data_IF_738061480839
#
_entry.id   IF_738061480839
#
_cell.length_a   1.000
_cell.length_b   1.000
_cell.length_c   1.000
_cell.angle_alpha   90.00
_cell.angle_beta   90.00
_cell.angle_gamma   90.00
#
_symmetry.space_group_name_H-M   'P 1'
#
loop_
_entity.id
_entity.type
_entity.pdbx_description
1 polymer ?
#
# COMPACT_ATOMS: atom_id res chain seq x y z
N UNK A 1 -34.85 -8.99 -12.29
CA UNK A 1 -33.90 -9.58 -11.80
C UNK A 1 -33.71 -9.38 -11.12
N UNK A 2 -33.08 -10.15 -10.15
CA UNK A 2 -32.44 -9.28 -9.47
C UNK A 2 -31.58 -9.13 -9.76
N UNK A 3 -31.45 -7.94 -9.52
CA UNK A 3 -29.59 -7.97 -9.36
C UNK A 3 -28.82 -8.78 -8.74
N UNK A 4 -28.23 -8.84 -8.91
CA UNK A 4 -27.23 -9.78 -8.66
C UNK A 4 -26.42 -8.57 -7.78
N UNK A 5 -26.70 -8.66 -6.45
CA UNK A 5 -25.74 -8.15 -5.44
C UNK A 5 -24.36 -8.60 -5.60
N UNK A 6 -23.64 -7.63 -6.26
CA UNK A 6 -22.42 -7.59 -6.58
C UNK A 6 -21.85 -7.00 -5.35
N UNK A 7 -21.68 -6.83 -4.24
CA UNK A 7 -21.21 -6.23 -3.11
C UNK A 7 -19.63 -6.08 -3.14
N UNK A 8 -19.59 -5.23 -3.56
CA UNK A 8 -17.86 -5.50 -3.58
C UNK A 8 -17.12 -4.89 -2.37
N UNK A 9 -16.10 -5.95 -1.41
CA UNK A 9 -15.38 -5.45 -0.17
C UNK A 9 -15.63 -4.22 0.63
N UNK A 10 -15.95 -3.04 0.13
CA UNK A 10 -15.56 -2.18 0.74
C UNK A 10 -17.22 -2.04 1.19
N UNK A 11 -17.55 -2.29 0.17
CA UNK A 11 -19.29 -1.67 0.43
C UNK A 11 -19.53 -2.68 1.57
N UNK A 12 -19.30 -3.84 1.34
CA UNK A 12 -19.88 -4.75 1.95
C UNK A 12 -19.61 -4.73 3.50
N UNK A 13 -18.33 -4.67 3.69
CA UNK A 13 -17.73 -3.95 4.92
C UNK A 13 -18.47 -3.07 5.85
N UNK A 14 -18.71 -2.11 5.05
CA UNK A 14 -19.71 -0.63 5.19
C UNK A 14 -21.05 -0.83 5.49
N UNK A 15 -21.78 -1.92 4.42
CA UNK A 15 -23.33 -2.22 5.06
C UNK A 15 -22.89 -2.89 6.44
N UNK A 16 -22.15 -4.45 6.76
CA UNK A 16 -22.25 -5.05 7.60
C UNK A 16 -21.73 -4.27 8.96
N UNK A 17 -21.14 -3.27 9.02
CA UNK A 17 -20.77 -2.93 10.23
C UNK A 17 -20.71 -0.90 10.73
N UNK A 18 -21.72 -1.06 9.77
CA UNK A 18 -22.18 0.75 9.86
C UNK A 18 -21.41 1.65 10.24
N UNK A 19 -20.42 1.49 9.18
CA UNK A 19 -19.01 2.32 9.57
C UNK A 19 -19.47 3.90 9.43
N UNK A 20 -18.86 4.69 9.76
CA UNK A 20 -19.15 5.87 9.57
C UNK A 20 -18.31 6.71 8.71
N UNK A 21 -18.70 7.96 7.83
CA UNK A 21 -18.32 8.29 7.21
C UNK A 21 -17.39 9.63 7.79
N UNK A 22 -15.84 9.25 8.02
CA UNK A 22 -15.00 9.82 8.24
C UNK A 22 -14.27 11.04 7.62
N UNK A 23 -13.60 12.27 7.38
CA UNK A 23 -13.06 13.29 6.55
C UNK A 23 -11.55 12.77 6.49
N UNK A 24 -11.32 11.93 5.33
CA UNK A 24 -9.73 10.99 5.23
C UNK A 24 -9.15 12.35 5.54
N UNK A 25 -8.98 13.31 5.30
CA UNK A 25 -8.01 14.48 6.53
C UNK A 25 -8.02 14.68 7.80
N UNK A 26 -8.62 13.79 8.24
CA UNK A 26 -8.78 13.78 9.87
C UNK A 26 -8.02 12.90 10.23
N UNK A 27 -7.04 11.85 9.32
CA UNK A 27 -6.46 10.75 9.54
C UNK A 27 -5.00 11.41 9.44
N UNK A 28 -3.72 11.18 10.61
CA UNK A 28 -2.61 11.15 10.77
C UNK A 28 -2.25 10.68 9.62
N UNK A 29 -0.68 11.01 8.92
CA UNK A 29 0.24 9.82 7.71
C UNK A 29 0.38 8.56 9.14
N UNK A 30 0.87 8.53 9.48
CA UNK A 30 0.37 7.08 10.35
C UNK A 30 -0.55 6.48 10.36
N UNK A 31 -1.62 6.74 10.09
CA UNK A 31 -2.79 6.28 10.47
C UNK A 31 -2.69 5.76 8.96
N UNK A 32 -2.82 6.32 8.02
CA UNK A 32 -2.85 5.80 6.28
C UNK A 32 -1.90 5.01 6.41
N UNK A 33 -0.78 5.05 6.97
CA UNK A 33 -0.12 4.04 6.86
C UNK A 33 -0.12 2.57 7.54
N UNK A 34 -0.42 2.61 8.46
CA UNK A 34 -1.21 1.67 8.90
C UNK A 34 -2.09 0.83 8.37
N UNK A 35 -3.33 1.76 7.78
CA UNK A 35 -3.53 0.70 6.83
C UNK A 35 -3.29 0.46 5.42
N UNK A 36 -2.36 1.19 4.88
CA UNK A 36 -1.59 0.99 3.72
C UNK A 36 -0.69 -0.26 3.58
N UNK A 37 -0.40 -0.52 4.47
CA UNK A 37 0.79 -1.57 5.16
C UNK A 37 0.21 -2.70 4.52
N UNK A 38 -1.28 -3.26 4.97
CA UNK A 38 -2.38 -4.49 5.16
C UNK A 38 -2.80 -3.94 4.08
N UNK A 39 -3.07 -3.33 3.14
CA UNK A 39 -3.64 -3.40 1.86
C UNK A 39 -2.63 -3.59 0.62
N UNK A 40 -1.71 -3.00 0.99
CA UNK A 40 -0.10 -3.57 -0.18
C UNK A 40 -0.28 -5.02 0.03
N UNK A 41 -0.11 -5.54 1.22
CA UNK A 41 0.45 -6.66 1.79
C UNK A 41 -0.64 -7.56 0.94
N UNK A 42 -1.67 -7.55 1.36
CA UNK A 42 -3.28 -8.22 0.56
C UNK A 42 -3.22 -8.22 -0.78
N UNK A 43 -2.61 -7.17 -1.25
CA UNK A 43 -2.53 -6.76 -3.00
C UNK A 43 -1.53 -7.76 -3.50
N UNK A 44 0.34 -7.98 -2.59
CA UNK A 44 0.86 -9.26 -3.08
C UNK A 44 0.83 -9.87 -2.95
N UNK A 45 0.47 -10.18 -1.97
CA UNK A 45 0.00 -11.88 -1.51
C UNK A 45 -1.19 -12.46 -2.42
N UNK A 46 -2.09 -11.47 -3.00
CA UNK A 46 -3.06 -12.17 -4.42
C UNK A 46 -2.24 -12.71 -5.43
N UNK A 47 -1.15 -11.48 -5.91
CA UNK A 47 -0.26 -11.67 -6.65
C UNK A 47 0.25 -12.99 -7.09
N UNK A 48 1.17 -13.16 -5.60
CA UNK A 48 1.66 -14.48 -5.03
C UNK A 48 0.85 -15.66 -5.70
N UNK A 49 -0.34 -15.61 -4.47
CA UNK A 49 -0.70 -16.80 -4.80
C UNK A 49 -1.60 -17.28 -6.12
N UNK A 50 -1.92 -16.19 -6.98
CA UNK A 50 -2.46 -16.11 -8.38
C UNK A 50 -1.38 -16.85 -9.07
N UNK A 51 -0.10 -16.83 -8.51
CA UNK A 51 0.92 -17.60 -9.65
C UNK A 51 0.81 -18.97 -9.35
N UNK A 52 0.03 -19.78 -8.60
CA UNK A 52 0.17 -21.20 -8.12
C UNK A 52 0.02 -21.23 -7.20
N UNK A 53 -0.45 -22.69 -6.58
CA UNK A 53 0.16 -23.06 -4.99
C UNK A 53 1.39 -23.40 -4.76
N UNK A 54 1.96 -23.21 -3.68
CA UNK A 54 2.94 -23.47 -3.05
C UNK A 54 3.60 -23.74 -1.47
N UNK A 55 3.96 -24.42 -1.19
CA UNK A 55 4.53 -24.72 0.01
C UNK A 55 4.86 -22.66 0.88
N UNK A 56 3.84 -22.76 2.14
CA UNK A 56 3.25 -21.40 2.59
C UNK A 56 5.05 -20.97 2.80
N UNK A 57 5.84 -21.16 3.05
CA UNK A 57 7.18 -21.01 3.42
C UNK A 57 7.77 -19.81 2.14
N UNK A 58 7.49 -20.58 0.79
CA UNK A 58 7.76 -20.02 -0.01
C UNK A 58 7.24 -18.79 -0.20
N UNK A 59 5.76 -18.82 0.13
CA UNK A 59 4.78 -18.03 -0.63
C UNK A 59 5.22 -16.99 0.13
N UNK A 60 5.73 -16.79 1.51
CA UNK A 60 6.26 -16.03 2.18
C UNK A 60 7.71 -15.20 2.09
N UNK A 61 8.05 -15.73 1.12
CA UNK A 61 9.50 -15.53 1.06
C UNK A 61 9.41 -14.73 -0.01
N UNK A 62 8.38 -15.06 -1.28
CA UNK A 62 8.52 -14.45 -2.53
C UNK A 62 7.72 -13.41 -1.97
N UNK A 63 6.42 -13.25 -1.08
CA UNK A 63 5.59 -11.85 -0.71
C UNK A 63 7.05 -10.84 -0.21
N UNK A 64 7.96 -11.14 0.33
CA UNK A 64 8.97 -10.41 1.71
C UNK A 64 9.53 -9.41 0.63
N UNK A 65 9.79 -10.32 -0.93
CA UNK A 65 10.83 -9.43 -1.46
C UNK A 65 10.12 -8.47 -1.85
N UNK A 66 8.68 -8.21 -2.07
CA UNK A 66 8.19 -6.79 -2.52
C UNK A 66 7.34 -5.92 -1.25
N UNK A 67 7.52 -6.63 0.03
CA UNK A 67 6.98 -5.89 1.25
C UNK A 67 7.98 -5.15 2.22
N UNK A 68 8.89 -5.37 2.21
CA UNK A 68 9.89 -4.96 2.79
C UNK A 68 10.30 -3.84 2.31
N UNK A 69 10.96 -2.85 3.13
CA UNK A 69 10.95 -1.24 3.47
C UNK A 69 11.96 -0.62 2.15
N UNK A 70 13.26 -1.78 2.05
CA UNK A 70 13.90 -1.81 0.74
C UNK A 70 13.13 -1.62 -0.35
N UNK A 71 12.60 -2.91 -0.69
CA UNK A 71 11.87 -2.57 -2.16
C UNK A 71 10.51 -1.63 -2.05
N UNK A 72 10.19 -1.50 -1.19
CA UNK A 72 9.03 -0.17 -1.27
C UNK A 72 9.73 1.10 -1.54
N UNK A 73 11.41 1.29 -0.49
CA UNK A 73 12.04 2.59 -0.80
C UNK A 73 12.16 2.71 -2.45
N UNK A 74 12.30 1.52 -2.85
CA UNK A 74 13.02 1.27 -4.76
C UNK A 74 11.93 1.65 -5.41
N UNK A 75 10.76 1.36 -5.10
CA UNK A 75 9.66 2.06 -6.08
C UNK A 75 9.32 3.50 -6.10
N UNK A 76 9.56 3.58 -4.67
CA UNK A 76 9.81 5.33 -4.58
C UNK A 76 10.30 6.21 -5.28
N UNK A 77 11.66 5.72 -5.73
CA UNK A 77 12.36 6.52 -6.93
C UNK A 77 12.13 6.87 -8.00
N UNK A 78 10.84 5.82 -8.75
CA UNK A 78 10.33 5.84 -9.27
C UNK A 78 9.12 6.83 -9.03
N UNK A 79 8.42 6.26 -8.69
CA UNK A 79 6.58 6.91 -8.45
C UNK A 79 6.91 8.03 -7.73
N UNK A 80 7.60 8.94 -6.86
CA UNK A 80 7.75 10.49 -6.78
C UNK A 80 7.28 11.70 -8.02
N UNK A 81 7.95 10.84 -8.93
CA UNK A 81 7.75 11.53 -10.02
C UNK A 81 6.15 11.30 -10.93
N UNK A 82 5.75 10.79 -10.50
CA UNK A 82 4.34 10.25 -11.22
C UNK A 82 3.14 10.39 -9.93
N UNK A 83 3.58 10.96 -9.00
CA UNK A 83 2.32 11.45 -7.84
C UNK A 83 1.89 12.30 -8.50
N UNK A 84 0.36 12.75 -8.04
CA UNK A 84 -0.45 14.32 -7.96
C UNK A 84 0.18 14.98 -6.79
N UNK A 85 -0.05 16.04 -6.95
CA UNK A 85 0.40 17.01 -5.71
C UNK A 85 0.05 16.87 -4.76
N UNK A 86 -1.36 16.22 -4.67
CA UNK A 86 -2.20 15.63 -3.14
C UNK A 86 -1.34 14.29 -2.96
N UNK A 87 -0.95 13.54 -3.84
CA UNK A 87 -0.50 11.93 -3.16
C UNK A 87 0.80 12.32 -2.78
N UNK A 88 1.65 13.58 -3.52
CA UNK A 88 3.13 13.79 -3.10
C UNK A 88 2.76 14.57 -1.80
N UNK A 89 2.03 15.44 -1.27
CA UNK A 89 1.22 15.58 0.36
C UNK A 89 1.73 14.53 0.99
N UNK A 90 0.93 13.52 0.96
CA UNK A 90 0.71 12.60 1.49
C UNK A 90 1.78 12.36 1.68
N UNK A 91 2.44 11.66 0.71
CA UNK A 91 3.98 10.96 0.48
C UNK A 91 4.83 11.77 2.17
N UNK A 92 5.52 12.95 1.55
CA UNK A 92 6.10 13.80 2.01
C UNK A 92 5.86 13.47 3.57
N UNK A 93 4.09 13.82 4.08
CA UNK A 93 3.76 13.83 5.40
C UNK A 93 4.62 12.11 6.01
N UNK A 94 3.92 11.48 5.01
CA UNK A 94 4.08 9.85 6.24
C UNK A 94 5.63 9.79 6.18
N UNK A 95 6.34 10.10 4.90
CA UNK A 95 7.85 10.06 4.95
C UNK A 95 8.63 11.03 6.55
N UNK A 96 8.10 11.94 6.50
CA UNK A 96 8.58 12.99 7.66
C UNK A 96 7.71 12.79 8.77
N UNK A 97 6.78 12.17 8.79
CA UNK A 97 6.51 11.68 10.39
C UNK A 97 7.53 10.82 11.24
N UNK A 98 7.19 11.25 12.52
CA UNK A 98 8.20 10.58 13.84
C UNK A 98 7.33 9.25 13.95
N UNK A 99 7.88 8.23 13.75
CA UNK A 99 8.10 7.01 14.02
C UNK A 99 9.20 6.22 15.06
N UNK A 100 8.62 4.98 15.39
CA UNK A 100 9.24 3.92 15.86
C UNK A 100 10.97 3.88 15.17
N UNK A 101 11.84 3.54 15.67
CA UNK A 101 12.81 3.21 14.94
C UNK A 101 12.99 1.99 14.33
N UNK A 102 13.40 2.07 13.18
CA UNK A 102 13.32 0.79 12.19
C UNK A 102 14.34 -0.51 12.52
N UNK A 103 13.75 -1.34 12.28
CA UNK A 103 13.92 -3.13 12.55
C UNK A 103 15.52 -2.99 11.98
N UNK A 104 16.40 -3.60 12.84
CA UNK A 104 17.83 -3.72 12.33
C UNK A 104 17.96 -4.30 11.19
N UNK A 105 18.68 -3.62 10.56
CA UNK A 105 19.39 -3.63 9.08
C UNK A 105 18.79 -2.83 8.40
N UNK A 106 17.64 -2.15 8.56
CA UNK A 106 17.24 -1.38 7.70
C UNK A 106 17.31 0.16 8.05
N UNK A 107 17.86 0.99 6.87
CA UNK A 107 18.52 2.14 6.81
C UNK A 107 17.01 2.84 7.18
N UNK A 108 17.72 4.36 7.74
CA UNK A 108 16.40 5.19 8.00
C UNK A 108 15.70 5.71 7.26
N UNK A 109 16.42 6.28 6.02
CA UNK A 109 16.04 6.36 4.50
C UNK A 109 14.93 5.41 3.91
N UNK A 110 15.08 4.08 3.77
CA UNK A 110 14.62 3.68 3.10
C UNK A 110 13.19 3.09 4.37
N UNK A 111 13.02 3.17 5.25
CA UNK A 111 12.17 2.90 6.24
C UNK A 111 11.14 4.32 5.98
N UNK A 112 11.55 5.69 6.31
CA UNK A 112 10.87 6.31 5.70
C UNK A 112 10.18 6.62 4.58
N UNK A 113 10.82 6.37 3.63
CA UNK A 113 10.16 6.41 2.41
C UNK A 113 9.23 5.14 2.50
N UNK A 114 9.28 3.97 2.87
CA UNK A 114 8.17 3.30 3.00
C UNK A 114 7.18 3.45 3.60
N UNK A 115 7.18 3.82 4.79
CA UNK A 115 5.81 4.78 5.61
C UNK A 115 5.26 5.64 4.55
N UNK A 116 5.75 6.51 3.90
CA UNK A 116 5.32 7.43 3.35
C UNK A 116 4.75 6.72 1.60
N UNK A 117 5.26 5.91 1.32
CA UNK A 117 4.27 4.78 -0.01
C UNK A 117 2.90 4.40 0.95
N UNK A 118 3.38 3.56 2.27
CA UNK A 118 2.49 3.05 2.59
C UNK A 118 1.22 4.28 3.50
N UNK A 119 1.32 5.24 3.22
CA UNK A 119 0.58 6.30 3.61
C UNK A 119 -0.46 6.51 2.18
N UNK A 120 0.00 6.28 1.10
CA UNK A 120 -0.06 6.96 -0.22
C UNK A 120 -1.29 6.12 -0.38
N UNK A 121 -0.62 4.40 -0.11
CA UNK A 121 -1.68 3.57 -0.47
C UNK A 121 -2.63 3.30 0.41
N UNK A 122 -2.91 3.60 1.65
CA UNK A 122 -3.94 4.06 2.70
C UNK A 122 -4.59 4.98 2.18
N UNK A 123 -3.90 6.08 1.85
CA UNK A 123 -5.01 7.40 1.68
C UNK A 123 -5.92 7.09 0.18
N UNK A 124 -5.07 6.13 -0.96
CA UNK A 124 -5.84 5.99 -1.79
C UNK A 124 -7.26 4.67 -1.39
N UNK A 125 -6.63 3.91 -0.51
CA UNK A 125 -7.65 2.93 -0.62
C UNK A 125 -8.65 3.40 0.19
N UNK A 126 -8.85 4.50 1.42
CA UNK A 126 -9.72 4.45 2.15
C UNK A 126 -10.73 5.90 1.02
N UNK A 127 -9.91 6.49 -0.14
CA UNK A 127 -10.51 7.40 -0.96
C UNK A 127 -11.46 6.24 -1.48
N UNK A 128 -11.24 5.00 -1.49
CA UNK A 128 -11.72 3.90 -2.73
C UNK A 128 -11.40 4.39 -4.35
N UNK A 129 -10.30 4.97 -4.38
CA UNK A 129 -9.62 5.35 -5.81
C UNK A 129 -8.67 4.21 -5.86
N UNK A 130 -9.25 2.84 -6.31
CA UNK A 130 -8.49 1.35 -6.72
C UNK A 130 -7.52 1.34 -7.26
N UNK A 131 -8.31 2.21 -8.83
CA UNK A 131 -7.53 2.27 -10.05
C UNK A 131 -6.02 3.14 -9.84
N UNK A 132 -5.92 3.97 -8.69
CA UNK A 132 -4.95 4.28 -9.15
C UNK A 132 -4.19 4.12 -8.42
N UNK A 133 -4.66 3.30 -7.25
CA UNK A 133 -3.51 2.43 -6.01
C UNK A 133 -3.10 1.49 -7.07
N UNK A 134 -4.07 0.70 -7.81
CA UNK A 134 -3.29 -0.33 -8.53
C UNK A 134 -1.99 -0.02 -9.56
N UNK A 135 -2.72 1.41 -10.34
CA UNK A 135 -1.98 1.79 -10.95
C UNK A 135 -0.40 1.86 -10.76
N UNK A 136 -0.17 2.77 -9.18
CA UNK A 136 1.03 3.27 -9.01
C UNK A 136 1.53 1.80 -8.28
N UNK A 137 1.00 0.71 -7.90
CA UNK A 137 1.58 -0.82 -7.52
C UNK A 137 2.47 -1.03 -8.73
N UNK A 138 1.62 -1.14 -9.85
CA UNK A 138 2.07 -1.90 -11.18
C UNK A 138 3.21 -0.77 -11.64
N UNK A 139 3.70 0.11 -11.74
CA UNK A 139 4.68 1.11 -12.11
C UNK A 139 5.78 0.64 -11.74
N UNK A 140 5.39 0.33 -9.62
CA UNK A 140 6.08 0.53 -8.91
C UNK A 140 6.94 -1.03 -8.88
N UNK A 141 6.18 -1.93 -9.08
CA UNK A 141 6.81 -3.26 -9.59
C UNK A 141 7.54 -3.62 -10.87
N UNK A 142 7.21 -2.41 -11.89
CA UNK A 142 8.00 -2.83 -13.12
C UNK A 142 9.22 -2.07 -13.04
N UNK A 143 8.97 -1.15 -12.24
CA UNK A 143 10.56 -0.33 -11.63
C UNK A 143 11.50 -1.51 -11.09
N UNK A 144 11.28 -2.97 -10.18
CA UNK A 144 11.91 -3.96 -9.38
C UNK A 144 12.31 -4.35 -10.43
N UNK A 145 11.42 -4.91 -11.26
CA UNK A 145 12.02 -5.86 -12.46
C UNK A 145 12.91 -4.96 -13.03
N UNK A 146 12.85 -4.02 -13.68
CA UNK A 146 13.88 -3.45 -14.62
C UNK A 146 15.03 -3.06 -13.82
N UNK A 147 15.20 -3.56 -12.41
CA UNK A 147 16.15 -3.10 -11.99
C UNK A 147 17.15 -4.56 -11.55
N UNK A 148 16.17 -5.75 -11.91
CA UNK A 148 17.69 -7.18 -12.07
C UNK A 148 18.35 -7.41 -13.07
#
# INVERSE_FOLDING_TARGET
MEKSINWEFDSCMQETFRLKEVDIREYSPLTLAYIGDSIYDLIMKTLVVNQGNKPVQKLHKETSTYVQAKAQSKMMRVLQEELTEEEHSIYKRGRNSKSVSPANNQSVTDYRRATGFEAVMGYLYLKKDYARMMELVKMGLKSLEEEQ
#
